data_IF_891097844744
#
_entry.id   IF_891097844744
#
_cell.length_a   1.000
_cell.length_b   1.000
_cell.length_c   1.000
_cell.angle_alpha   90.00
_cell.angle_beta   90.00
_cell.angle_gamma   90.00
#
_symmetry.space_group_name_H-M   'P 1'
#
loop_
_entity.id
_entity.type
_entity.pdbx_description
1 polymer ?
#
# COMPACT_ATOMS: atom_id res chain seq x y z
N UNK A 1 3.55 -1.73 -25.81
CA UNK A 1 3.21 -1.06 -24.78
C UNK A 1 3.55 -1.59 -23.35
N UNK A 2 4.52 -2.52 -23.14
CA UNK A 2 4.66 -3.47 -21.80
C UNK A 2 5.24 -2.30 -20.76
N UNK A 3 3.93 -2.10 -19.57
CA UNK A 3 4.36 -1.33 -18.76
C UNK A 3 5.11 -2.03 -17.62
N UNK A 4 5.97 -0.89 -17.41
CA UNK A 4 6.71 -0.95 -16.25
C UNK A 4 7.32 -2.04 -14.99
N UNK A 5 8.40 -2.52 -15.10
CA UNK A 5 8.69 -3.21 -14.44
C UNK A 5 8.76 -3.81 -12.92
N UNK A 6 8.54 -2.42 -12.37
CA UNK A 6 8.39 -1.97 -11.04
C UNK A 6 7.14 -1.56 -10.35
N UNK A 7 6.03 -2.48 -10.17
CA UNK A 7 4.68 -2.02 -9.65
C UNK A 7 5.00 -2.24 -7.78
N UNK A 8 5.90 -1.27 -7.43
CA UNK A 8 5.53 -1.24 -5.81
C UNK A 8 4.64 -0.14 -5.36
N UNK A 9 3.96 -0.07 -4.62
CA UNK A 9 2.73 0.42 -3.84
C UNK A 9 3.52 0.77 -2.57
N UNK A 10 4.14 1.83 -2.35
CA UNK A 10 5.07 2.54 -1.13
C UNK A 10 4.07 3.41 -0.29
N UNK A 11 3.40 3.32 0.79
CA UNK A 11 3.21 4.41 1.80
C UNK A 11 4.17 5.15 2.52
N UNK A 12 4.67 6.07 2.28
CA UNK A 12 5.75 7.02 3.19
C UNK A 12 5.58 7.50 4.65
N UNK A 13 4.05 7.35 4.54
CA UNK A 13 3.57 7.95 6.51
C UNK A 13 3.71 6.97 7.09
N UNK A 14 3.54 5.67 6.60
CA UNK A 14 3.80 4.34 7.81
C UNK A 14 4.49 3.40 7.13
N UNK A 15 5.00 3.24 6.46
CA UNK A 15 6.24 2.55 5.78
C UNK A 15 5.54 1.13 5.30
N UNK A 16 4.62 0.78 5.48
CA UNK A 16 3.85 -0.26 4.62
C UNK A 16 3.90 0.16 3.19
N UNK A 17 4.22 -1.23 2.42
CA UNK A 17 4.66 -1.17 1.25
C UNK A 17 4.41 -2.40 0.54
N UNK A 18 3.42 -2.75 -0.25
CA UNK A 18 2.67 -3.73 -1.16
C UNK A 18 3.32 -4.00 -2.39
N UNK A 19 3.87 -5.01 -2.88
CA UNK A 19 4.47 -5.53 -4.53
C UNK A 19 3.42 -5.78 -5.02
N UNK A 20 1.87 -5.92 -4.83
CA UNK A 20 0.94 -6.32 -5.88
C UNK A 20 0.27 -5.01 -6.10
N UNK A 21 0.42 -4.04 -7.20
CA UNK A 21 -0.33 -3.14 -7.23
C UNK A 21 -1.87 -3.29 -7.98
N UNK A 22 -1.44 -4.59 -8.77
CA UNK A 22 -3.22 -4.53 -9.44
C UNK A 22 -3.84 -4.91 -8.30
N UNK A 23 -3.79 -5.59 -7.21
CA UNK A 23 -4.94 -5.60 -6.05
C UNK A 23 -5.13 -4.08 -5.51
N UNK A 24 -4.34 -3.50 -5.50
CA UNK A 24 -4.24 -2.01 -4.46
C UNK A 24 -5.08 -1.24 -5.55
N UNK A 25 -4.92 -1.22 -7.08
CA UNK A 25 -5.77 -0.37 -7.84
C UNK A 25 -7.36 -1.20 -8.10
N UNK A 26 -7.30 -2.37 -7.52
CA UNK A 26 -8.73 -3.24 -7.99
C UNK A 26 -9.04 -2.72 -5.93
N UNK A 27 -8.45 -2.14 -5.41
CA UNK A 27 -9.49 -2.15 -3.96
C UNK A 27 -9.09 -2.49 -3.27
N UNK A 28 -7.83 -3.40 -2.78
CA UNK A 28 -7.34 -3.83 -1.55
C UNK A 28 -6.37 -2.95 -1.10
N UNK A 29 -6.91 -2.20 -0.59
CA UNK A 29 -6.50 -0.95 0.17
C UNK A 29 -5.84 -1.03 2.14
N UNK A 30 -6.90 -2.53 2.18
CA UNK A 30 -7.24 -2.89 3.32
C UNK A 30 -6.19 -2.63 4.20
N UNK A 31 -4.79 -2.90 3.84
CA UNK A 31 -3.72 -3.07 4.50
C UNK A 31 -2.83 -1.92 5.05
N UNK A 32 -3.04 -0.92 3.88
CA UNK A 32 -2.93 0.66 4.28
C UNK A 32 -3.55 0.96 5.39
N UNK A 33 -4.34 0.65 5.03
CA UNK A 33 -5.88 1.04 6.10
C UNK A 33 -5.59 0.98 7.74
N UNK A 34 -5.29 -0.27 7.77
CA UNK A 34 -5.06 -1.14 9.02
C UNK A 34 -3.34 -0.28 9.31
N UNK A 35 -2.49 -0.15 8.50
CA UNK A 35 -1.23 0.26 8.80
C UNK A 35 -1.54 1.63 9.16
N UNK A 36 -1.85 2.14 8.86
CA UNK A 36 -2.37 3.92 9.31
C UNK A 36 -2.81 3.78 10.43
N UNK A 37 -4.46 3.29 10.57
CA UNK A 37 -5.08 3.12 11.98
C UNK A 37 -3.92 2.61 13.67
N UNK A 38 -3.48 1.37 13.20
CA UNK A 38 -2.56 0.99 13.83
C UNK A 38 -1.05 2.01 14.82
N UNK A 39 -0.52 2.97 13.62
CA UNK A 39 0.38 4.27 13.44
C UNK A 39 -0.58 5.29 14.30
N UNK A 40 -1.39 5.83 14.69
CA UNK A 40 -2.59 6.22 14.93
C UNK A 40 -3.04 6.27 16.20
N UNK A 41 -3.11 4.70 16.64
CA UNK A 41 -3.53 4.45 17.77
C UNK A 41 -2.58 3.49 18.68
N UNK A 42 -1.21 4.09 18.15
CA UNK A 42 -0.30 4.21 18.71
C UNK A 42 0.31 5.38 19.75
N UNK A 43 -0.28 6.18 19.14
CA UNK A 43 -0.06 7.80 20.42
C UNK A 43 -0.83 8.22 21.09
#
# INVERSE_FOLDING_TARGET
>A
YVFMPYTLAKDTRTGFENGNISAVMDGDIDGFINAYLSMKAGE
#
